data_IF_700557955793
#
_entry.id   IF_700557955793
#
_cell.length_a   1.000
_cell.length_b   1.000
_cell.length_c   1.000
_cell.angle_alpha   90.00
_cell.angle_beta   90.00
_cell.angle_gamma   90.00
#
_symmetry.space_group_name_H-M   'P 1'
#
loop_
_entity.id
_entity.type
_entity.pdbx_description
1 polymer ?
#
# COMPACT_ATOMS: atom_id res chain seq x y z
N UNK A 1 24.92 1.13 -8.94
CA UNK A 1 24.53 2.67 -8.86
C UNK A 1 22.94 2.85 -8.35
N UNK A 2 23.16 4.07 -7.05
CA UNK A 2 22.20 4.11 -6.53
C UNK A 2 21.05 4.01 -7.53
N UNK A 3 19.61 3.87 -6.84
CA UNK A 3 18.53 3.98 -7.64
C UNK A 3 17.85 5.81 -6.88
N UNK A 4 17.51 6.00 -8.11
CA UNK A 4 16.92 7.53 -7.89
C UNK A 4 15.62 7.34 -6.98
N UNK A 5 15.25 8.61 -6.49
CA UNK A 5 14.24 8.39 -5.38
C UNK A 5 12.93 8.56 -6.63
N UNK A 6 13.00 8.69 -7.68
CA UNK A 6 12.20 9.11 -8.49
C UNK A 6 11.76 7.74 -9.10
N UNK A 7 12.86 6.83 -9.72
CA UNK A 7 13.13 5.34 -9.82
C UNK A 7 12.80 4.65 -8.91
N UNK A 8 12.78 4.99 -7.59
CA UNK A 8 11.96 3.99 -6.38
C UNK A 8 10.68 4.22 -6.69
N UNK A 9 10.01 5.63 -6.32
CA UNK A 9 8.28 5.58 -6.32
C UNK A 9 8.02 5.11 -7.71
N UNK A 10 8.31 5.34 -9.07
CA UNK A 10 7.98 4.49 -9.62
C UNK A 10 7.69 2.92 -9.69
N UNK A 11 8.55 2.67 -9.36
CA UNK A 11 8.94 1.12 -8.99
C UNK A 11 8.06 0.54 -7.97
N UNK A 12 7.76 1.87 -7.15
CA UNK A 12 6.75 1.06 -5.71
C UNK A 12 5.15 1.21 -6.12
N UNK A 13 5.08 2.34 -7.11
CA UNK A 13 3.48 2.12 -7.93
C UNK A 13 3.35 1.50 -8.49
N UNK A 14 4.26 1.06 -9.73
CA UNK A 14 4.14 -0.28 -10.38
C UNK A 14 3.84 -1.61 -10.02
N UNK A 15 4.54 -1.71 -8.80
CA UNK A 15 4.40 -2.84 -7.98
C UNK A 15 2.93 -3.19 -6.91
N UNK A 16 2.30 -1.81 -6.80
CA UNK A 16 1.16 -1.63 -6.19
C UNK A 16 -0.11 -1.95 -7.31
N UNK A 17 0.07 -1.74 -8.33
CA UNK A 17 -0.93 -1.84 -9.10
C UNK A 17 -0.71 -3.47 -10.12
N UNK A 18 0.36 -4.13 -9.73
CA UNK A 18 0.70 -5.66 -10.26
C UNK A 18 0.76 -6.43 -9.16
N UNK A 19 -0.25 -6.54 -8.41
CA UNK A 19 -0.39 -7.42 -7.55
C UNK A 19 -0.96 -8.70 -8.39
N UNK A 20 -0.98 -9.97 -7.37
CA UNK A 20 -1.83 -11.00 -7.81
C UNK A 20 -2.84 -11.42 -7.55
N UNK A 21 -4.06 -9.91 -6.76
CA UNK A 21 -5.27 -10.18 -6.92
C UNK A 21 -5.87 -8.28 -7.30
N UNK A 22 -6.86 -8.75 -8.06
CA UNK A 22 -7.39 -7.35 -8.17
C UNK A 22 -8.19 -6.58 -7.06
N UNK A 23 -8.56 -7.49 -6.12
CA UNK A 23 -8.72 -6.77 -4.97
C UNK A 23 -7.46 -5.79 -3.98
N UNK A 24 -6.29 -6.16 -3.67
CA UNK A 24 -5.28 -6.07 -3.32
C UNK A 24 -4.85 -4.48 -4.61
N UNK A 25 -4.85 -4.84 -5.71
CA UNK A 25 -4.54 -3.69 -6.76
C UNK A 25 -5.47 -2.86 -6.54
N UNK A 26 -6.13 -2.62 -6.49
CA UNK A 26 -7.72 -1.62 -5.80
C UNK A 26 -7.17 -1.02 -4.56
N UNK A 27 -7.30 -1.48 -3.30
CA UNK A 27 -6.45 -1.26 -2.41
C UNK A 27 -5.29 -0.31 -2.54
N UNK A 28 -4.36 -0.43 -2.79
CA UNK A 28 -2.88 -0.32 -2.86
C UNK A 28 -2.53 0.89 -4.03
N UNK A 29 -2.76 0.07 -5.20
CA UNK A 29 -2.57 1.10 -6.42
C UNK A 29 -2.91 2.81 -6.22
N UNK A 30 -3.98 2.89 -5.80
CA UNK A 30 -4.95 4.02 -5.92
C UNK A 30 -4.22 4.78 -4.52
N UNK A 31 -4.05 4.12 -3.56
CA UNK A 31 -3.07 4.87 -1.86
C UNK A 31 -1.67 5.35 -2.48
N UNK A 32 -0.72 4.39 -3.11
CA UNK A 32 0.13 4.52 -3.29
C UNK A 32 0.20 5.92 -4.59
N UNK A 33 -0.71 5.94 -5.62
CA UNK A 33 -0.87 6.81 -6.49
C UNK A 33 -1.12 8.21 -5.60
N UNK A 34 -1.62 8.39 -4.92
CA UNK A 34 -1.92 9.84 -4.04
C UNK A 34 -0.81 9.80 -2.78
N UNK A 35 -0.57 9.15 -1.99
CA UNK A 35 0.56 8.80 -0.91
C UNK A 35 2.12 9.27 -1.11
N UNK A 36 2.42 8.27 -2.07
CA UNK A 36 4.42 7.94 -2.82
C UNK A 36 4.99 9.19 -2.20
N UNK A 37 4.35 10.44 -3.17
CA UNK A 37 5.29 11.59 -3.24
C UNK A 37 5.35 12.09 -2.04
N UNK A 38 4.13 12.26 -1.29
CA UNK A 38 4.52 12.56 0.20
C UNK A 38 4.98 12.56 1.69
N UNK A 39 5.32 10.98 1.23
CA UNK A 39 6.11 10.07 2.11
C UNK A 39 7.52 10.23 2.36
N UNK A 40 7.66 10.14 3.65
CA UNK A 40 9.15 10.03 4.06
C UNK A 40 9.94 8.79 4.10
N UNK A 41 11.12 9.26 4.15
CA UNK A 41 12.01 8.06 3.59
C UNK A 41 11.87 6.54 4.01
N UNK A 42 11.52 7.01 5.56
CA UNK A 42 11.80 5.95 6.93
C UNK A 42 10.01 4.91 6.32
N UNK A 43 9.04 5.47 5.91
CA UNK A 43 7.80 5.19 5.85
C UNK A 43 7.83 4.83 4.28
N UNK A 44 8.75 4.89 3.25
CA UNK A 44 8.82 4.44 2.10
C UNK A 44 9.76 3.22 1.99
N UNK A 45 10.51 3.12 3.27
CA UNK A 45 11.43 1.90 3.38
C UNK A 45 10.38 0.94 4.16
N UNK A 46 9.40 1.27 4.90
CA UNK A 46 8.38 0.12 5.32
C UNK A 46 7.48 -0.39 4.22
N UNK A 47 7.31 0.59 3.33
CA UNK A 47 6.08 0.59 2.32
C UNK A 47 6.32 -0.98 1.46
N UNK A 48 8.16 -0.78 1.23
CA UNK A 48 9.05 -1.21 -0.16
C UNK A 48 8.64 -2.85 0.59
N UNK A 49 9.13 -2.56 1.88
CA UNK A 49 9.02 -3.91 2.19
C UNK A 49 7.54 -4.54 2.26
N UNK A 50 6.29 -3.75 2.96
CA UNK A 50 4.97 -4.50 2.28
C UNK A 50 4.68 -5.19 1.10
N UNK A 51 5.57 -4.07 0.67
CA UNK A 51 5.11 -4.49 -1.31
C UNK A 51 5.96 -6.20 -1.77
N UNK A 52 6.50 -6.66 -0.15
CA UNK A 52 7.10 -8.14 -0.50
C UNK A 52 6.50 -8.92 -0.31
N UNK A 53 5.67 -8.71 0.89
CA UNK A 53 4.50 -9.53 1.15
C UNK A 53 3.54 -10.17 0.40
N UNK A 54 2.66 -11.20 0.76
CA UNK A 54 1.87 -12.10 -0.18
C UNK A 54 1.02 -11.40 -0.27
N UNK A 55 -0.21 -11.46 -1.15
CA UNK A 55 -1.26 -10.46 -1.62
C UNK A 55 -2.62 -11.16 -0.44
N UNK A 56 -2.44 -12.60 -0.07
CA UNK A 56 -3.66 -13.14 0.40
C UNK A 56 -3.20 -12.65 2.16
N UNK A 57 -2.09 -12.46 2.61
CA UNK A 57 -2.01 -12.33 4.11
C UNK A 57 -2.40 -10.33 4.03
N UNK A 58 -1.42 -9.81 3.14
CA UNK A 58 -2.08 -8.40 3.19
C UNK A 58 -3.37 -7.83 2.73
N UNK A 59 -4.65 -8.65 1.93
CA UNK A 59 -5.59 -8.81 2.25
C UNK A 59 -5.97 -9.16 3.65
N UNK A 60 -5.80 -10.24 4.01
CA UNK A 60 -6.14 -10.64 5.50
C UNK A 60 -6.08 -9.13 6.49
N UNK A 61 -4.98 -8.74 6.34
CA UNK A 61 -4.61 -7.76 7.46
C UNK A 61 -5.17 -6.47 7.17
N UNK A 62 -5.30 -6.04 5.69
CA UNK A 62 -6.06 -4.89 5.76
C UNK A 62 -7.50 -4.75 6.25
N UNK A 63 -7.92 -6.07 5.47
CA UNK A 63 -9.25 -6.76 6.15
C UNK A 63 -9.62 -7.11 7.96
N UNK A 64 -8.35 -6.80 8.69
CA UNK A 64 -8.73 -6.95 9.99
C UNK A 64 -8.90 -8.39 10.26
N UNK A 65 -8.29 -8.85 9.45
CA UNK A 65 -9.30 -10.52 9.67
C UNK A 65 -8.52 -11.52 10.13
N UNK A 66 -6.95 -11.17 9.94
CA UNK A 66 -5.84 -11.51 10.68
C UNK A 66 -5.15 -10.33 11.29
N UNK A 67 -4.17 -10.41 12.35
CA UNK A 67 -3.18 -9.03 13.09
C UNK A 67 -2.18 -9.45 11.78
N UNK A 68 -1.84 -8.35 11.88
CA UNK A 68 -0.47 -7.68 11.01
C UNK A 68 0.61 -7.29 11.65
N UNK A 69 1.92 -7.86 11.43
CA UNK A 69 3.25 -7.65 12.35
C UNK A 69 2.89 -5.97 12.41
N UNK A 70 3.72 -5.76 14.27
CA UNK A 70 3.37 -4.30 14.69
C UNK A 70 3.95 -3.24 13.61
N UNK A 71 5.13 -3.47 13.17
CA UNK A 71 5.85 -3.13 12.15
C UNK A 71 4.89 -2.03 11.11
N UNK A 72 4.05 -2.66 10.36
CA UNK A 72 3.37 -2.57 9.19
C UNK A 72 1.92 -1.63 9.96
N UNK A 73 1.76 -1.64 11.35
CA UNK A 73 0.38 -1.44 11.58
C UNK A 73 0.00 -0.09 11.74
N UNK A 74 0.73 1.29 11.62
CA UNK A 74 0.24 2.14 11.00
C UNK A 74 0.03 2.37 9.61
N UNK A 75 1.03 1.80 9.09
CA UNK A 75 1.03 1.95 7.62
C UNK A 75 -0.24 1.10 7.39
N UNK A 76 -0.83 0.36 7.30
CA UNK A 76 -1.97 -0.78 7.32
C UNK A 76 -3.04 0.37 7.32
N UNK A 77 -3.17 0.91 8.94
CA UNK A 77 -4.34 1.32 9.45
C UNK A 77 -4.71 2.95 7.92
N UNK A 78 -3.48 3.50 7.94
CA UNK A 78 -3.55 4.83 7.00
C UNK A 78 -4.39 4.12 5.45
N UNK A 79 -3.79 2.51 4.96
CA UNK A 79 -4.08 2.28 3.20
C UNK A 79 -5.71 1.91 3.73
N UNK A 80 -5.93 1.36 4.76
CA UNK A 80 -7.22 0.66 5.09
C UNK A 80 -8.74 2.07 5.56
N UNK A 81 -7.73 3.07 6.00
CA UNK A 81 -8.69 4.05 6.24
C UNK A 81 -8.91 4.85 5.03
N UNK A 82 -7.83 5.03 3.86
CA UNK A 82 -8.03 5.88 2.65
C UNK A 82 -9.31 4.44 1.49
N UNK A 83 -8.56 3.05 1.76
CA UNK A 83 -9.74 2.42 1.04
C UNK A 83 -11.11 2.56 0.96
N UNK A 84 -11.29 2.66 2.37
CA UNK A 84 -12.90 2.56 3.15
C UNK A 84 -13.23 4.07 2.79
N UNK A 85 -12.75 5.08 2.77
CA UNK A 85 -13.17 6.68 2.45
C UNK A 85 -13.11 6.62 0.82
N UNK A 86 -12.76 6.27 -0.12
CA UNK A 86 -13.03 5.80 -1.18
C UNK A 86 -14.46 5.31 -1.78
N UNK A 87 -14.65 4.19 -0.88
CA UNK A 87 -15.47 3.32 -1.13
C UNK A 87 -16.77 4.40 -0.85
N UNK A 88 -16.78 5.05 0.33
CA UNK A 88 -18.01 5.68 0.56
C UNK A 88 -18.27 7.12 -0.51
N UNK A 89 -17.45 7.56 -1.48
CA UNK A 89 -17.35 8.69 -2.12
C UNK A 89 -18.03 8.04 -3.25
N UNK A 90 -18.15 6.80 -3.44
CA UNK A 90 -18.76 5.98 -4.74
C UNK A 90 -20.38 5.92 -5.19
N UNK A 91 -21.29 6.35 -3.75
CA UNK A 91 -22.69 5.92 -3.59
C UNK A 91 -23.11 7.09 -3.59
N UNK A 92 -22.79 8.41 -3.40
CA UNK A 92 -23.39 9.44 -4.23
C UNK A 92 -24.14 10.36 -5.22
#
# INVERSE_FOLDING_TARGET
MVETSEARLKRMRMRSWRRGTKEMDLILGPWADETLASLDEATLTLYDALLEENDQDLYLWVSAALPCPEVYAELLATIAHFARSRHLNVRA
#
